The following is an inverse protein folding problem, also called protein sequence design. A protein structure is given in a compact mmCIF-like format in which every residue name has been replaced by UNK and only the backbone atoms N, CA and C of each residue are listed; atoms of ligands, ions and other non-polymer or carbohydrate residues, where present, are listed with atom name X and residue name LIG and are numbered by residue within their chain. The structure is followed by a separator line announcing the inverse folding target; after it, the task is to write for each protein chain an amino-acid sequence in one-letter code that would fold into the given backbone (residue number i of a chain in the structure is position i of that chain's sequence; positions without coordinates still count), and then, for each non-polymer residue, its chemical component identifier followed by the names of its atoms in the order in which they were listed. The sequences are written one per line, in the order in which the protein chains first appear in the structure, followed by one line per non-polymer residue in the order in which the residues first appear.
data_IF_601057155538
#
_entry.id   IF_601057155538
#
_cell.length_a   1.000
_cell.length_b   1.000
_cell.length_c   1.000
_cell.angle_alpha   90.00
_cell.angle_beta   90.00
_cell.angle_gamma   90.00
#
_symmetry.space_group_name_H-M   'P 1'
#
loop_
_entity.id
_entity.type
_entity.pdbx_description
1 polymer ?
#
# COMPACT_ATOMS: atom_id res chain seq x y z
N UNK A 1 23.79 13.06 -5.58
CA UNK A 1 23.58 13.70 -3.83
C UNK A 1 22.67 12.60 -3.54
N UNK A 2 23.17 11.39 -2.97
CA UNK A 2 22.99 10.64 -2.24
C UNK A 2 22.27 10.84 -0.76
N UNK A 3 20.79 10.60 -0.95
CA UNK A 3 20.03 10.98 0.21
C UNK A 3 20.21 9.27 1.02
N UNK A 4 21.06 9.75 1.59
CA UNK A 4 20.74 9.02 2.92
C UNK A 4 19.39 9.27 3.95
N UNK A 5 18.49 8.20 3.30
CA UNK A 5 17.15 8.24 4.44
C UNK A 5 17.63 7.80 5.83
N UNK A 6 17.85 8.39 7.04
CA UNK A 6 17.88 7.84 8.43
C UNK A 6 16.57 7.13 8.37
N UNK A 7 16.56 6.24 7.92
CA UNK A 7 15.15 5.42 7.87
C UNK A 7 15.03 5.34 9.47
N UNK A 8 13.66 5.48 10.47
CA UNK A 8 13.44 5.49 11.94
C UNK A 8 12.97 3.26 11.17
N UNK A 9 13.15 2.90 12.44
CA UNK A 9 13.13 1.40 12.74
C UNK A 9 12.06 0.68 11.80
N UNK A 10 10.91 1.45 11.39
CA UNK A 10 9.11 1.08 11.32
C UNK A 10 9.54 1.71 9.56
N UNK A 11 10.17 2.05 8.86
CA UNK A 11 10.25 2.94 7.94
C UNK A 11 10.18 1.63 6.65
N UNK A 12 9.14 1.88 5.84
CA UNK A 12 9.09 0.79 4.95
C UNK A 12 8.36 1.73 3.18
N UNK A 13 8.53 0.83 2.51
CA UNK A 13 7.62 1.53 0.85
C UNK A 13 6.24 0.57 1.25
N UNK A 14 5.47 1.17 0.35
CA UNK A 14 4.14 0.75 -0.29
C UNK A 14 3.84 1.00 -1.32
N UNK A 15 3.05 0.07 -2.29
CA UNK A 15 2.95 0.39 -3.44
C UNK A 15 2.38 -1.11 -3.88
N UNK A 16 1.77 -1.01 -5.23
CA UNK A 16 1.04 -1.95 -5.98
C UNK A 16 2.05 -3.11 -6.69
N UNK A 17 1.70 -4.43 -6.84
CA UNK A 17 2.06 -5.26 -7.56
C UNK A 17 2.74 -4.99 -9.16
N UNK A 18 1.57 -4.17 -9.83
CA UNK A 18 2.09 -3.62 -10.73
C UNK A 18 3.72 -2.89 -11.19
N UNK A 19 3.63 -2.45 -9.90
CA UNK A 19 4.60 -0.81 -9.59
C UNK A 19 5.88 -2.00 -9.07
N UNK A 20 5.91 -3.18 -8.42
CA UNK A 20 6.91 -4.46 -7.84
C UNK A 20 7.18 -4.55 -9.27
N UNK A 21 6.62 -4.85 -10.19
CA UNK A 21 7.11 -5.65 -12.01
C UNK A 21 7.67 -4.37 -11.91
N UNK A 22 7.12 -3.30 -12.38
CA UNK A 22 8.32 -2.46 -13.01
C UNK A 22 9.13 -2.41 -12.69
N UNK A 23 9.52 -2.43 -11.14
CA UNK A 23 11.02 -2.26 -10.53
C UNK A 23 12.23 -2.98 -10.89
N UNK A 24 11.30 -4.39 -10.85
CA UNK A 24 12.03 -5.62 -11.24
C UNK A 24 12.50 -6.13 -12.66
N UNK A 25 11.78 -5.18 -13.17
CA UNK A 25 12.44 -4.94 -15.02
C UNK A 25 13.30 -3.76 -15.19
N UNK A 26 13.34 -2.71 -14.55
CA UNK A 26 14.83 -1.76 -14.47
C UNK A 26 15.92 -2.30 -14.65
N UNK A 27 16.72 -1.75 -15.54
CA UNK A 27 18.33 -2.18 -16.12
C UNK A 27 19.13 -1.07 -15.73
N UNK A 28 19.85 -1.02 -15.37
CA UNK A 28 20.98 0.37 -15.75
C UNK A 28 21.72 0.26 -17.25
N UNK A 29 22.16 1.07 -17.53
CA UNK A 29 22.84 1.93 -18.11
C UNK A 29 24.02 0.67 -18.97
N UNK A 30 23.83 -0.51 -18.24
CA UNK A 30 24.58 -1.42 -18.67
C UNK A 30 24.36 -3.17 -18.99
N UNK A 31 22.85 -3.09 -18.80
CA UNK A 31 22.21 -4.16 -18.96
C UNK A 31 21.83 -4.78 -17.70
N UNK A 32 22.31 -4.44 -16.42
CA UNK A 32 22.04 -4.78 -15.50
C UNK A 32 20.89 -4.84 -14.46
N UNK A 33 20.34 -5.67 -13.70
CA UNK A 33 19.30 -5.38 -12.83
C UNK A 33 19.26 -4.63 -12.15
N UNK A 34 18.29 -3.72 -11.53
CA UNK A 34 18.64 -2.93 -10.05
C UNK A 34 18.24 -3.54 -9.52
N UNK A 35 17.44 -4.92 -9.17
CA UNK A 35 16.38 -5.21 -8.33
C UNK A 35 17.14 -6.86 -8.90
N UNK A 36 17.64 -7.83 -7.53
CA UNK A 36 17.35 -8.69 -7.59
C UNK A 36 16.49 -9.58 -6.90
N UNK A 37 15.88 -10.45 -6.93
CA UNK A 37 14.81 -10.88 -6.06
C UNK A 37 15.68 -11.94 -4.95
N UNK A 38 15.21 -11.44 -3.55
CA UNK A 38 16.13 -12.33 -2.40
C UNK A 38 15.68 -13.82 -2.91
N UNK A 39 16.91 -14.75 -2.55
CA UNK A 39 16.82 -15.91 -3.02
C UNK A 39 15.80 -16.90 -1.99
N UNK A 40 14.68 -17.47 -2.00
CA UNK A 40 13.42 -17.88 -1.04
C UNK A 40 14.17 -18.44 0.44
N UNK A 41 14.02 -17.79 1.62
CA UNK A 41 14.04 -17.67 2.63
C UNK A 41 14.98 -17.48 3.96
N UNK A 42 15.87 -16.45 3.70
CA UNK A 42 16.48 -15.63 4.65
C UNK A 42 16.70 -13.96 5.13
N UNK A 43 15.71 -13.15 3.93
CA UNK A 43 15.71 -11.92 4.22
C UNK A 43 14.22 -11.72 4.17
N UNK A 44 13.56 -10.67 4.69
CA UNK A 44 12.00 -10.12 3.83
C UNK A 44 12.60 -9.50 2.43
N UNK A 45 11.96 -9.78 1.84
CA UNK A 45 11.43 -8.88 0.37
C UNK A 45 12.10 -7.49 0.38
N UNK A 46 13.15 -6.69 0.16
CA UNK A 46 13.50 -5.51 0.01
C UNK A 46 13.55 -5.02 -1.26
N UNK A 47 13.26 -3.85 -1.05
CA UNK A 47 13.65 -2.75 -2.73
C UNK A 47 14.79 -1.44 -2.38
N UNK A 48 15.86 -1.68 -3.02
CA UNK A 48 16.54 -0.49 -2.82
C UNK A 48 17.34 -0.98 -1.01
N UNK A 49 17.28 -1.87 -0.46
CA UNK A 49 17.78 -2.53 0.80
C UNK A 49 16.24 -1.48 1.70
N UNK A 50 14.92 -1.34 1.39
CA UNK A 50 14.51 -0.79 2.53
C UNK A 50 12.58 -1.89 2.14
N UNK A 51 12.24 -2.43 3.60
CA UNK A 51 11.02 -2.91 3.82
C UNK A 51 9.83 -2.07 2.83
N UNK A 52 9.44 -3.70 1.99
CA UNK A 52 7.89 -2.79 1.40
C UNK A 52 6.65 -3.84 1.85
N UNK A 53 5.54 -3.53 1.45
CA UNK A 53 4.41 -3.81 1.54
C UNK A 53 3.61 -3.61 0.14
N UNK A 54 3.01 -4.66 -0.52
CA UNK A 54 2.33 -4.63 -1.42
C UNK A 54 0.73 -4.62 -1.18
N UNK A 55 0.13 -3.52 -1.44
CA UNK A 55 -1.45 -2.76 -1.32
C UNK A 55 -1.87 -3.01 -2.71
N UNK A 56 -2.52 -3.48 -3.06
CA UNK A 56 -3.26 -3.62 -4.33
C UNK A 56 -4.70 -2.46 -4.80
N UNK A 57 -4.97 -1.52 -3.42
CA UNK A 57 -5.93 -0.16 -3.61
C UNK A 57 -4.70 0.81 -3.87
N UNK A 58 -3.64 1.01 -3.78
CA UNK A 58 -2.40 1.60 -4.00
C UNK A 58 -3.20 2.03 -5.95
N UNK A 59 -2.96 3.48 -6.50
CA UNK A 59 -3.06 3.44 -7.94
C UNK A 59 -1.87 2.84 -8.39
N UNK A 60 -1.82 2.72 -9.85
CA UNK A 60 -1.08 2.45 -10.41
C UNK A 60 0.14 3.46 -11.19
N UNK A 61 0.97 3.03 -11.86
CA UNK A 61 1.86 4.08 -12.21
C UNK A 61 0.97 5.26 -13.14
N UNK A 62 1.09 6.60 -13.07
CA UNK A 62 0.27 7.27 -14.21
C UNK A 62 0.41 8.64 -14.18
N UNK A 63 -0.09 9.63 -14.86
CA UNK A 63 0.18 11.35 -14.74
C UNK A 63 -1.32 11.32 -13.43
N UNK A 64 0.22 12.14 -12.79
CA UNK A 64 -0.89 12.70 -11.55
C UNK A 64 -1.41 11.53 -10.41
N UNK A 65 -1.02 10.02 -10.69
CA UNK A 65 -1.90 9.45 -9.74
C UNK A 65 -0.37 9.08 -8.14
N UNK A 66 -0.81 9.13 -7.35
CA UNK A 66 -0.19 8.85 -6.61
C UNK A 66 0.41 7.28 -6.17
N UNK A 67 0.98 6.87 -6.74
CA UNK A 67 1.49 5.13 -7.06
C UNK A 67 2.58 4.70 -5.92
N UNK A 68 3.01 5.16 -4.93
CA UNK A 68 3.82 4.70 -4.02
C UNK A 68 3.91 5.71 -3.30
N UNK A 69 4.07 5.16 -1.64
CA UNK A 69 4.54 6.06 -0.36
C UNK A 69 5.50 5.30 -0.13
N UNK A 70 6.62 6.22 0.80
CA UNK A 70 7.28 5.64 1.48
C UNK A 70 6.89 6.70 2.77
N UNK A 71 7.73 5.87 4.04
CA UNK A 71 7.44 6.33 5.45
C UNK A 71 7.42 5.60 6.45
N UNK A 72 7.34 6.21 7.80
CA UNK A 72 6.98 5.55 8.47
C UNK A 72 5.46 5.70 9.53
N UNK A 73 4.57 4.27 8.69
CA UNK A 73 3.40 3.91 8.94
C UNK A 73 3.03 3.82 10.05
N UNK A 74 3.83 3.55 11.05
CA UNK A 74 3.22 3.53 12.75
C UNK A 74 2.27 4.72 13.24
N UNK A 75 2.93 6.06 11.91
CA UNK A 75 2.33 7.31 12.99
C UNK A 75 0.72 7.12 12.05
N UNK A 76 0.72 6.34 11.05
CA UNK A 76 -1.04 6.25 10.87
C UNK A 76 -1.96 5.09 11.68
N UNK A 77 -2.68 5.69 12.33
CA UNK A 77 -3.32 5.38 13.55
C UNK A 77 -4.84 4.88 12.71
N UNK A 78 -4.64 3.44 12.79
CA UNK A 78 -6.85 3.13 12.63
C UNK A 78 -7.12 2.72 13.25
N UNK A 79 -8.56 3.07 14.47
CA UNK A 79 -9.14 3.20 15.31
C UNK A 79 -10.26 2.35 15.05
N UNK A 80 -9.95 0.96 15.55
CA UNK A 80 -11.47 0.20 15.61
C UNK A 80 -12.46 0.36 16.55
N UNK A 81 -13.86 1.42 15.97
CA UNK A 81 -14.17 2.10 16.78
C UNK A 81 -15.50 1.11 17.78
N UNK A 82 -15.62 0.18 16.88
CA UNK A 82 -16.86 -1.36 17.48
C UNK A 82 -16.58 -2.56 16.69
N UNK A 83 -16.79 -3.43 17.57
CA UNK A 83 -16.30 -4.79 16.98
C UNK A 83 -17.77 -5.17 15.73
N UNK A 84 -17.15 -5.86 14.59
CA UNK A 84 -18.19 -6.24 14.14
C UNK A 84 -19.77 -6.55 14.35
N UNK A 85 -20.63 -6.13 13.82
CA UNK A 85 -22.12 -6.29 13.98
C UNK A 85 -22.32 -7.25 12.66
N UNK A 86 -22.57 -9.07 12.29
CA UNK A 86 -23.08 -9.34 11.86
C UNK A 86 -24.72 -9.70 12.40
N UNK A 87 -25.89 -9.17 11.43
CA UNK A 87 -27.13 -9.31 11.49
C UNK A 87 -27.57 -10.52 10.03
N UNK A 88 -28.31 -11.57 11.21
CA UNK A 88 -29.05 -12.55 9.92
C UNK A 88 -30.63 -11.93 9.79
N UNK A 89 -30.91 -11.98 8.34
CA UNK A 89 -32.46 -11.13 8.27
C UNK A 89 -33.12 -12.73 7.85
N UNK A 90 -33.94 -13.00 8.76
CA UNK A 90 -34.65 -14.54 7.76
C UNK A 90 -35.83 -13.82 7.54
N UNK A 91 -36.92 -13.08 8.28
CA UNK A 91 -38.41 -12.31 8.27
C UNK A 91 -37.85 -11.41 6.89
N UNK A 92 -37.31 -10.70 6.79
CA UNK A 92 -37.54 -10.05 5.83
C UNK A 92 -37.45 -10.47 4.18
N UNK A 93 -36.42 -11.25 4.16
CA UNK A 93 -36.40 -12.29 2.81
C UNK A 93 -37.13 -13.29 2.68
N UNK A 94 -37.80 -13.79 3.90
CA UNK A 94 -38.95 -14.96 3.92
C UNK A 94 -40.04 -14.67 2.34
N UNK A 95 -40.52 -14.24 1.96
CA UNK A 95 -41.18 -13.68 1.03
C UNK A 95 -40.57 -14.68 -0.13
N UNK A 96 -39.01 -14.08 -0.17
CA UNK A 96 -38.07 -14.82 -1.43
C UNK A 96 -37.76 -15.76 -0.98
N UNK A 97 -37.86 -16.81 0.27
CA UNK A 97 -37.07 -17.82 0.31
C UNK A 97 -35.33 -17.69 0.37
N UNK A 98 -34.95 -16.27 0.85
CA UNK A 98 -34.09 -16.29 1.05
C UNK A 98 -33.50 -15.48 2.29
N UNK A 99 -31.90 -15.74 3.38
CA UNK A 99 -31.70 -15.09 4.10
C UNK A 99 -30.56 -14.40 3.68
N UNK A 100 -30.86 -12.94 4.18
CA UNK A 100 -29.78 -12.03 3.62
C UNK A 100 -29.11 -11.79 4.86
N UNK A 101 -27.43 -11.60 4.91
CA UNK A 101 -26.46 -11.38 6.08
C UNK A 101 -26.36 -9.92 6.02
N UNK A 102 -26.22 -8.89 6.70
CA UNK A 102 -25.86 -7.82 7.23
C UNK A 102 -24.46 -7.69 7.97
N UNK A 103 -23.48 -6.82 7.64
CA UNK A 103 -22.60 -6.79 8.38
C UNK A 103 -21.67 -5.48 8.16
N UNK A 104 -21.58 -4.85 9.76
CA UNK A 104 -21.66 -3.50 10.37
C UNK A 104 -20.03 -3.45 10.68
N UNK A 105 -19.23 -2.64 9.97
CA UNK A 105 -17.69 -2.89 10.69
C UNK A 105 -17.56 -0.94 10.31
N UNK A 106 -17.11 -0.50 11.54
CA UNK A 106 -16.43 0.84 11.91
C UNK A 106 -15.26 1.05 11.88
N UNK A 107 -14.37 1.56 11.08
CA UNK A 107 -13.01 2.24 11.22
C UNK A 107 -12.66 3.31 11.48
N UNK A 108 -12.19 3.93 11.90
CA UNK A 108 -11.37 5.54 11.89
C UNK A 108 -10.00 5.35 11.50
N UNK A 109 -9.34 6.83 10.88
CA UNK A 109 -7.98 6.69 10.53
C UNK A 109 -7.54 8.16 11.05
N UNK A 110 -6.54 8.07 11.61
CA UNK A 110 -5.78 9.29 11.32
C UNK A 110 -4.25 9.33 11.16
N UNK A 111 -3.72 10.55 10.52
CA UNK A 111 -2.11 10.38 10.57
C UNK A 111 -1.65 11.59 11.43
N UNK A 112 -1.07 10.93 12.34
CA UNK A 112 -0.39 11.74 13.76
C UNK A 112 0.26 12.98 13.24
N UNK A 113 1.93 12.53 12.01
CA UNK A 113 2.81 13.10 12.11
C UNK A 113 2.23 13.66 10.09
N UNK A 114 1.55 14.38 9.26
CA UNK A 114 1.95 14.68 8.36
C UNK A 114 2.99 14.48 7.20
N UNK A 115 4.13 14.86 8.23
CA UNK A 115 5.55 14.47 7.51
C UNK A 115 6.15 12.98 7.12
N UNK A 116 5.54 12.58 8.37
CA UNK A 116 6.15 11.40 8.04
C UNK A 116 5.89 10.21 6.75
N UNK A 117 4.91 10.38 6.63
CA UNK A 117 4.83 9.36 4.87
C UNK A 117 4.49 10.49 3.68
N UNK A 118 5.47 10.13 2.49
CA UNK A 118 5.24 11.20 1.19
C UNK A 118 5.06 9.64 0.17
N UNK A 119 4.00 10.39 -0.57
CA UNK A 119 3.67 9.73 -1.57
C UNK A 119 4.75 10.91 -2.74
N UNK A 120 4.93 9.52 -4.13
CA UNK A 120 5.48 9.34 -5.19
C UNK A 120 4.57 9.81 -5.95
N UNK A 121 4.34 10.47 -6.79
CA UNK A 121 3.41 11.35 -7.59
C UNK A 121 3.97 11.07 -9.42
N UNK A 122 3.52 10.18 -9.99
CA UNK A 122 3.96 10.39 -11.55
C UNK A 122 3.58 11.53 -12.13
N UNK A 123 4.45 12.06 -12.79
CA UNK A 123 4.62 13.37 -13.58
C UNK A 123 3.27 13.80 -14.24
N UNK A 124 2.23 14.78 -13.55
CA UNK A 124 1.50 15.26 -14.61
C UNK A 124 1.57 15.30 -15.45
N UNK A 125 0.81 14.94 -17.01
CA UNK A 125 1.22 15.07 -18.08
C UNK A 125 0.87 16.70 -18.30
N UNK A 126 2.14 17.40 -18.86
CA UNK A 126 2.26 19.14 -18.57
C UNK A 126 1.95 19.14 -20.25
N UNK A 127 0.16 19.77 -19.40
CA UNK A 127 -0.36 20.35 -20.91
C UNK A 127 0.29 21.52 -21.88
N UNK A 128 0.19 21.24 -22.63
CA UNK A 128 0.83 22.32 -23.65
C UNK A 128 -0.89 23.35 -24.25
#
# INVERSE_FOLDING_TARGET
MILHIVAGPKFRLAFNDNTLKLISEMEDGQGRPLWLPDIVGVAPASVLNVPYVIDQEIDDIGAGKKFMFCGDFDRFIIRRVRYMILKRLVERYAEYDQTGFLAFHRFDCILEDTSAIKALVGKGSVGG
#
